data_IF_291306248006
#
_entry.id   IF_291306248006
#
_cell.length_a   1.000
_cell.length_b   1.000
_cell.length_c   1.000
_cell.angle_alpha   90.00
_cell.angle_beta   90.00
_cell.angle_gamma   90.00
#
_symmetry.space_group_name_H-M   'P 1'
#
loop_
_entity.id
_entity.type
_entity.pdbx_description
1 polymer ?
#
# COMPACT_ATOMS: atom_id res chain seq x y z
N UNK A 1 13.45 26.57 -13.23
CA UNK A 1 12.71 25.24 -13.57
C UNK A 1 11.97 24.80 -11.82
N UNK A 2 11.26 24.66 -11.32
CA UNK A 2 10.98 23.84 -10.50
C UNK A 2 11.07 22.09 -10.58
N UNK A 3 11.97 21.34 -9.42
CA UNK A 3 11.56 20.06 -9.59
C UNK A 3 10.38 19.36 -9.57
N UNK A 4 9.57 18.51 -10.02
CA UNK A 4 8.39 17.74 -9.29
C UNK A 4 7.96 17.23 -8.40
N UNK A 5 9.88 16.68 -7.49
CA UNK A 5 9.31 16.43 -6.38
C UNK A 5 9.35 17.53 -5.16
N UNK A 6 9.80 18.72 -5.21
CA UNK A 6 9.72 19.93 -4.54
C UNK A 6 8.36 20.39 -4.85
N UNK A 7 7.81 20.20 -5.67
CA UNK A 7 6.30 20.37 -5.86
C UNK A 7 5.59 19.59 -5.10
N UNK A 8 5.29 18.34 -5.17
CA UNK A 8 5.21 17.57 -4.76
C UNK A 8 4.77 17.87 -2.87
N UNK A 9 6.43 17.85 -2.28
CA UNK A 9 6.40 18.26 -1.03
C UNK A 9 6.10 20.07 -0.78
N UNK A 10 5.92 20.70 -1.36
CA UNK A 10 5.17 22.12 -1.12
C UNK A 10 3.94 21.91 -0.93
N UNK A 11 3.06 21.03 -1.96
CA UNK A 11 1.71 20.87 -2.22
C UNK A 11 1.47 19.74 -0.52
N UNK A 12 1.84 18.89 -0.25
CA UNK A 12 1.87 18.14 0.84
C UNK A 12 1.20 18.97 1.89
N UNK A 13 2.72 20.13 2.70
CA UNK A 13 2.66 20.71 3.31
C UNK A 13 1.35 22.31 3.41
N UNK A 14 1.25 22.50 1.95
CA UNK A 14 0.33 23.23 2.02
C UNK A 14 -1.08 23.12 2.26
N UNK A 15 -1.30 21.62 2.40
CA UNK A 15 -2.92 20.90 1.79
C UNK A 15 -2.78 19.79 3.34
N UNK A 16 -1.96 19.08 3.81
CA UNK A 16 -2.29 18.30 4.66
C UNK A 16 -1.30 18.47 6.35
N UNK A 17 -0.12 19.74 5.83
CA UNK A 17 0.38 20.17 7.04
C UNK A 17 2.10 19.13 6.95
N UNK A 18 1.94 18.51 5.49
CA UNK A 18 3.11 17.65 5.35
C UNK A 18 2.93 16.33 5.87
N UNK A 19 1.54 15.51 6.63
CA UNK A 19 1.63 14.52 6.80
C UNK A 19 1.46 13.74 5.70
N UNK A 20 0.60 13.84 4.92
CA UNK A 20 0.03 13.11 3.90
C UNK A 20 0.80 13.83 2.50
N UNK A 21 0.43 13.05 0.96
CA UNK A 21 0.62 13.64 -0.16
C UNK A 21 -0.51 14.30 -0.28
N UNK A 22 -0.68 15.56 -1.06
CA UNK A 22 -1.58 16.60 -1.58
C UNK A 22 -2.00 15.75 -2.87
N UNK A 23 -3.05 16.36 -3.50
CA UNK A 23 -4.11 15.26 -4.72
C UNK A 23 -2.79 15.13 -5.78
N UNK A 24 -1.89 15.71 -6.00
CA UNK A 24 -0.59 15.50 -7.54
C UNK A 24 -0.10 14.22 -6.54
N UNK A 25 0.62 14.74 -5.74
CA UNK A 25 1.35 13.27 -5.56
C UNK A 25 0.73 11.72 -5.10
N UNK A 26 -0.53 12.43 -4.46
CA UNK A 26 -0.65 10.87 -4.25
C UNK A 26 -1.82 10.23 -5.69
N UNK A 27 -2.38 11.38 -6.11
CA UNK A 27 -2.35 10.24 -8.00
C UNK A 27 -1.67 10.02 -8.55
N UNK A 28 -0.31 10.61 -8.71
CA UNK A 28 0.62 9.55 -9.01
C UNK A 28 0.96 8.37 -8.59
N UNK A 29 1.43 8.19 -7.59
CA UNK A 29 1.54 6.96 -6.65
C UNK A 29 0.56 6.27 -6.43
N UNK A 30 -0.74 6.57 -6.23
CA UNK A 30 -1.74 5.73 -6.57
C UNK A 30 -2.18 4.85 -7.89
N UNK A 31 -2.01 5.63 -9.11
CA UNK A 31 -2.04 4.82 -10.47
C UNK A 31 -0.56 4.20 -10.49
N UNK A 32 0.25 4.19 -10.14
CA UNK A 32 1.48 3.32 -10.11
C UNK A 32 1.56 2.35 -9.42
N UNK A 33 0.88 2.24 -8.31
CA UNK A 33 0.58 1.28 -7.04
C UNK A 33 -0.89 0.06 -8.24
N UNK A 34 -1.79 0.73 -8.48
CA UNK A 34 -2.81 0.13 -9.15
C UNK A 34 -2.56 -0.25 -10.16
N UNK A 35 -1.78 0.53 -11.44
CA UNK A 35 -0.77 0.07 -12.77
C UNK A 35 0.02 -1.11 -12.66
N UNK A 36 1.14 -1.42 -11.28
CA UNK A 36 1.64 -2.28 -11.05
C UNK A 36 0.70 -3.61 -10.24
N UNK A 37 -0.14 -3.66 -9.65
CA UNK A 37 -1.15 -4.63 -9.12
C UNK A 37 -2.25 -5.15 -10.40
N UNK A 38 -2.49 -4.32 -11.18
CA UNK A 38 -3.28 -5.02 -12.41
C UNK A 38 -2.23 -5.93 -13.54
N UNK A 39 -1.67 -5.43 -13.79
CA UNK A 39 -0.66 -5.90 -14.12
C UNK A 39 0.49 -7.06 -14.43
N UNK A 40 0.65 -6.82 -12.82
CA UNK A 40 1.95 -8.42 -12.20
C UNK A 40 0.92 -9.73 -12.77
N UNK A 41 2.07 -10.45 -12.90
CA UNK A 41 1.76 -11.87 -13.51
C UNK A 41 0.97 -12.46 -12.73
N UNK A 42 1.34 -12.40 -11.47
CA UNK A 42 0.88 -13.09 -9.66
C UNK A 42 0.21 -12.08 -9.21
N UNK A 43 -0.72 -11.48 -9.88
CA UNK A 43 -1.45 -10.44 -8.67
C UNK A 43 -2.51 -10.74 -8.13
N UNK A 44 -2.84 -10.71 -7.45
CA UNK A 44 -3.83 -11.09 -6.36
C UNK A 44 -5.35 -11.45 -6.70
N UNK A 45 -5.47 -10.00 -8.23
CA UNK A 45 -6.26 -9.57 -8.98
C UNK A 45 -6.57 -10.68 -10.11
N UNK A 46 -5.72 -11.08 -10.58
CA UNK A 46 -4.97 -12.21 -11.40
C UNK A 46 -5.98 -13.38 -11.17
N UNK A 47 -7.26 -14.27 -11.80
CA UNK A 47 -7.58 -15.33 -11.71
C UNK A 47 -8.47 -15.42 -10.56
N UNK A 48 -9.13 -16.34 -10.69
CA UNK A 48 -10.43 -16.52 -9.43
C UNK A 48 -10.72 -14.81 -8.72
N UNK A 49 -12.15 -14.46 -9.14
CA UNK A 49 -12.57 -13.07 -8.10
C UNK A 49 -12.88 -13.72 -6.48
N UNK A 50 -11.77 -14.85 -5.85
CA UNK A 50 -11.83 -15.14 -4.56
C UNK A 50 -10.58 -15.56 -3.95
N UNK A 51 -9.32 -14.76 -4.45
CA UNK A 51 -8.22 -14.57 -4.06
C UNK A 51 -8.35 -13.88 -2.18
N UNK A 52 -7.84 -15.39 -1.32
CA UNK A 52 -8.09 -15.36 0.02
C UNK A 52 -6.79 -15.44 0.43
N UNK A 53 -6.05 -14.23 1.74
CA UNK A 53 -4.96 -14.98 2.33
C UNK A 53 -4.63 -16.30 2.79
N UNK A 54 -3.39 -16.83 2.68
CA UNK A 54 -3.48 -18.45 3.02
C UNK A 54 -2.71 -18.38 3.80
N UNK A 55 -1.93 -17.54 4.25
CA UNK A 55 -1.08 -17.05 5.45
C UNK A 55 -2.04 -17.37 7.20
N UNK A 56 -1.21 -18.04 7.99
CA UNK A 56 -1.38 -18.00 9.52
C UNK A 56 -2.41 -16.61 9.63
N UNK A 57 -3.25 -16.08 10.16
CA UNK A 57 -3.70 -14.84 10.79
C UNK A 57 -5.12 -15.08 12.08
N UNK A 58 -4.73 -14.42 13.23
CA UNK A 58 -5.72 -14.08 13.75
C UNK A 58 -7.10 -14.03 13.32
N UNK A 59 -7.63 -13.60 12.00
CA UNK A 59 -9.02 -13.80 11.71
C UNK A 59 -9.20 -14.53 10.74
N UNK A 60 -9.62 -15.73 10.06
CA UNK A 60 -9.60 -16.61 8.98
C UNK A 60 -10.50 -15.53 7.83
N UNK A 61 -9.31 -15.68 6.49
CA UNK A 61 -9.90 -14.93 5.64
C UNK A 61 -9.82 -13.40 5.55
N UNK A 62 -8.65 -12.95 6.36
CA UNK A 62 -8.61 -11.70 6.87
C UNK A 62 -6.82 -11.77 7.33
N UNK A 63 -5.91 -10.85 6.30
CA UNK A 63 -4.67 -11.00 6.81
C UNK A 63 -4.15 -9.56 6.89
N UNK A 64 -3.53 -9.07 8.15
CA UNK A 64 -2.92 -7.63 8.37
C UNK A 64 -1.80 -7.78 8.66
N UNK A 65 -0.93 -6.39 8.92
CA UNK A 65 0.56 -6.45 9.71
C UNK A 65 1.06 -7.07 10.95
N UNK A 66 0.23 -6.86 11.45
CA UNK A 66 0.75 -7.64 12.82
C UNK A 66 0.15 -9.34 12.48
N UNK A 67 -0.48 -9.92 11.60
CA UNK A 67 -0.49 -11.38 11.33
C UNK A 67 1.35 -11.70 10.44
N UNK A 68 1.79 -10.58 9.83
CA UNK A 68 2.81 -10.59 8.75
C UNK A 68 3.96 -10.67 9.85
N UNK A 69 4.15 -9.84 10.81
CA UNK A 69 4.85 -9.80 11.50
C UNK A 69 5.29 -10.89 12.58
N UNK A 70 4.22 -10.85 13.27
CA UNK A 70 3.64 -12.28 13.72
C UNK A 70 4.62 -13.88 13.04
N UNK A 71 4.40 -13.93 11.45
CA UNK A 71 4.70 -14.95 10.94
C UNK A 71 6.50 -14.75 10.55
N UNK A 72 6.78 -13.41 10.31
CA UNK A 72 8.15 -13.42 10.57
C UNK A 72 8.87 -13.15 11.47
N UNK A 73 8.31 -13.73 13.06
CA UNK A 73 8.75 -13.74 13.96
C UNK A 73 9.27 -12.60 14.86
N UNK A 74 8.86 -11.78 14.03
CA UNK A 74 9.62 -10.38 14.46
C UNK A 74 8.95 -9.75 15.85
N UNK A 75 7.27 -10.14 16.49
CA UNK A 75 6.06 -10.05 16.99
C UNK A 75 5.76 -11.29 17.84
N UNK A 76 6.24 -11.36 18.95
CA UNK A 76 6.32 -12.30 19.73
C UNK A 76 4.55 -12.10 20.19
N UNK A 77 3.93 -13.32 20.36
CA UNK A 77 2.71 -13.42 20.63
C UNK A 77 2.38 -13.06 22.11
N UNK A 78 1.42 -12.18 22.61
CA UNK A 78 0.70 -12.77 24.27
C UNK A 78 -0.47 -13.50 24.29
#
# INVERSE_FOLDING_TARGET
>A
RTPLWYYVLAEAAARTGGKRLGPVGSTIIAEVLIGLVRRSEDSILKGQRRWKPSLPSAQPGTFTLPDLLRFAGVLSGG
#
